data_IF_654659659575
#
_entry.id   IF_654659659575
#
_cell.length_a   1.000
_cell.length_b   1.000
_cell.length_c   1.000
_cell.angle_alpha   90.00
_cell.angle_beta   90.00
_cell.angle_gamma   90.00
#
_symmetry.space_group_name_H-M   'P 1'
#
loop_
_entity.id
_entity.type
_entity.pdbx_description
1 polymer ?
#
# COMPACT_ATOMS: atom_id res chain seq x y z
N UNK A 1 30.68 7.74 -14.84
CA UNK A 1 30.66 7.58 -13.40
C UNK A 1 30.28 6.40 -13.19
N UNK A 2 31.31 5.79 -13.11
CA UNK A 2 30.88 4.30 -12.61
C UNK A 2 30.23 3.76 -11.45
N UNK A 3 29.09 4.15 -11.47
CA UNK A 3 28.24 3.23 -10.27
C UNK A 3 29.06 1.93 -9.79
N UNK A 4 29.33 2.07 -8.32
CA UNK A 4 29.64 0.49 -7.77
C UNK A 4 28.24 -0.16 -7.78
N UNK A 5 28.80 -1.76 -8.54
CA UNK A 5 27.95 -2.93 -9.22
C UNK A 5 27.46 -3.43 -7.61
N UNK A 6 28.07 -3.31 -6.71
CA UNK A 6 27.70 -4.00 -5.13
C UNK A 6 27.10 -3.02 -4.28
N UNK A 7 25.66 -3.46 -4.17
CA UNK A 7 24.54 -2.73 -3.08
C UNK A 7 25.25 -2.14 -1.80
N UNK A 8 25.82 -0.98 -1.11
CA UNK A 8 26.13 -0.55 0.11
C UNK A 8 25.65 -1.77 1.29
N UNK A 9 26.80 -2.11 2.16
CA UNK A 9 26.46 -3.35 3.09
C UNK A 9 24.77 -2.84 4.20
N UNK A 10 24.50 -1.53 3.83
CA UNK A 10 22.96 -1.70 4.40
C UNK A 10 22.15 -1.15 3.67
N UNK A 11 22.04 -1.57 2.99
CA UNK A 11 20.51 -1.43 1.34
C UNK A 11 19.60 -1.83 1.93
N UNK A 12 19.49 -3.24 2.78
CA UNK A 12 18.16 -3.55 3.57
C UNK A 12 17.56 -3.06 4.48
N UNK A 13 18.77 -2.39 5.48
CA UNK A 13 18.93 -2.00 7.00
C UNK A 13 18.78 -0.23 6.63
N UNK A 14 19.44 0.20 5.87
CA UNK A 14 19.23 1.93 5.49
C UNK A 14 18.48 2.52 5.84
N UNK A 15 18.15 3.47 6.48
CA UNK A 15 17.09 4.76 6.86
C UNK A 15 16.92 5.58 5.75
N UNK A 16 15.81 6.12 5.41
CA UNK A 16 15.34 6.76 4.18
C UNK A 16 16.15 8.87 4.52
N UNK A 17 16.51 8.45 5.69
CA UNK A 17 16.88 10.08 6.18
C UNK A 17 18.68 9.90 5.74
N UNK A 18 19.24 8.72 5.40
CA UNK A 18 20.69 8.47 5.18
C UNK A 18 20.86 8.16 4.02
N UNK A 19 19.81 6.57 2.96
CA UNK A 19 20.14 6.47 1.55
C UNK A 19 19.40 7.42 0.55
N UNK A 20 18.52 8.90 1.24
CA UNK A 20 18.04 10.27 0.27
C UNK A 20 17.73 11.05 1.46
N UNK A 21 18.24 11.67 1.72
CA UNK A 21 18.36 12.67 3.02
C UNK A 21 17.44 13.93 2.24
N UNK A 22 17.63 13.84 0.87
CA UNK A 22 16.60 15.40 0.02
C UNK A 22 14.73 14.52 -0.13
N UNK A 23 14.73 13.62 -0.02
CA UNK A 23 13.53 12.74 0.08
C UNK A 23 12.96 12.89 1.07
N UNK A 24 13.93 12.43 2.23
CA UNK A 24 13.71 12.45 3.47
C UNK A 24 13.29 13.99 4.48
N UNK A 25 14.20 14.97 3.67
CA UNK A 25 13.64 16.16 3.96
C UNK A 25 12.33 16.70 3.32
N UNK A 26 11.90 16.25 1.88
CA UNK A 26 10.15 16.71 1.33
C UNK A 26 9.72 16.34 1.95
N UNK A 27 9.61 14.62 2.33
CA UNK A 27 8.40 13.77 3.35
C UNK A 27 8.66 15.05 4.42
N UNK A 28 9.29 14.92 5.40
CA UNK A 28 9.26 16.04 6.36
C UNK A 28 8.62 17.07 6.52
N UNK A 29 8.71 17.89 5.31
CA UNK A 29 8.14 19.14 4.48
C UNK A 29 6.82 18.72 4.67
N UNK A 30 5.81 18.04 4.17
CA UNK A 30 4.77 17.80 3.71
C UNK A 30 4.38 17.02 5.45
N UNK A 31 4.85 16.43 5.92
CA UNK A 31 4.32 16.24 7.64
C UNK A 31 4.31 17.62 8.34
N UNK A 32 4.81 18.38 7.97
CA UNK A 32 4.65 19.75 9.06
C UNK A 32 3.48 20.40 8.20
N UNK A 33 3.60 20.32 6.75
CA UNK A 33 2.81 21.11 6.10
C UNK A 33 1.02 20.91 6.15
N UNK A 34 1.12 19.38 6.55
CA UNK A 34 -0.28 18.53 6.83
C UNK A 34 -0.67 19.27 8.12
N UNK A 35 0.22 19.51 9.36
CA UNK A 35 -0.03 19.71 10.92
C UNK A 35 -0.70 21.14 10.45
N UNK A 36 0.44 21.80 10.23
CA UNK A 36 0.26 23.27 10.16
C UNK A 36 -1.12 24.37 9.42
N UNK A 37 -1.35 23.25 8.32
CA UNK A 37 -2.32 23.29 7.58
C UNK A 37 -3.40 23.69 7.86
N UNK A 38 -4.50 24.15 7.19
CA UNK A 38 -6.55 23.65 7.24
C UNK A 38 -6.72 23.11 6.18
N UNK A 39 -6.68 21.84 6.20
CA UNK A 39 -6.81 20.79 4.97
C UNK A 39 -8.32 20.78 4.34
N UNK A 40 -8.65 21.37 3.27
CA UNK A 40 -10.54 21.40 3.01
C UNK A 40 -10.51 20.91 1.78
N UNK A 41 -9.89 20.19 0.95
CA UNK A 41 -9.87 19.59 -0.43
C UNK A 41 -10.77 18.02 0.72
N UNK A 42 -11.95 18.09 -0.10
CA UNK A 42 -13.26 17.20 0.12
C UNK A 42 -13.14 15.99 0.24
N UNK A 43 -11.82 15.71 -0.49
CA UNK A 43 -12.00 14.26 -0.94
C UNK A 43 -10.50 13.25 -0.32
N UNK A 44 -9.47 14.26 0.22
CA UNK A 44 -8.42 13.90 1.37
C UNK A 44 -8.33 14.29 2.76
N UNK A 45 -7.75 12.64 3.23
CA UNK A 45 -7.78 12.94 4.79
C UNK A 45 -6.44 12.28 5.20
N UNK A 46 -6.57 12.10 6.39
CA UNK A 46 -5.37 11.86 7.14
C UNK A 46 -5.00 10.80 7.52
N UNK A 47 -4.46 9.26 7.26
CA UNK A 47 -4.64 8.15 7.35
C UNK A 47 -4.04 7.42 9.28
N UNK A 48 -4.52 6.31 9.60
CA UNK A 48 -3.95 6.81 11.08
C UNK A 48 -2.40 5.54 11.01
N UNK A 49 -1.83 5.74 11.81
CA UNK A 49 -0.13 5.74 12.11
C UNK A 49 -0.24 4.16 11.33
N UNK A 50 -1.50 2.91 12.10
CA UNK A 50 -1.72 1.70 11.50
C UNK A 50 -2.02 1.20 10.60
N UNK A 51 -2.41 2.42 9.48
CA UNK A 51 -2.65 1.88 7.73
C UNK A 51 -1.09 2.28 7.32
N UNK A 52 -0.47 3.30 7.89
CA UNK A 52 1.18 3.78 7.52
C UNK A 52 1.90 2.34 7.44
N UNK A 53 1.77 1.48 8.89
CA UNK A 53 2.92 0.60 9.09
C UNK A 53 2.34 -0.43 8.35
N UNK A 54 0.60 -0.87 8.10
CA UNK A 54 0.71 -1.97 7.16
C UNK A 54 0.82 -1.85 5.79
N UNK A 55 0.65 -0.41 5.13
CA UNK A 55 1.22 -0.22 3.66
C UNK A 55 2.69 0.07 3.21
N UNK A 56 3.60 0.29 4.40
CA UNK A 56 4.83 0.22 4.02
C UNK A 56 5.43 -1.40 4.78
N UNK A 57 4.99 -2.28 4.89
CA UNK A 57 5.37 -3.49 5.66
C UNK A 57 6.16 -4.11 4.22
N UNK A 58 6.50 -5.30 4.86
CA UNK A 58 7.17 -6.34 3.51
C UNK A 58 6.26 -6.88 2.78
N UNK A 59 4.75 -6.71 2.64
CA UNK A 59 4.09 -7.12 2.02
C UNK A 59 4.10 -6.94 0.65
N UNK A 60 4.61 -5.73 0.57
CA UNK A 60 5.04 -4.87 -1.10
C UNK A 60 5.79 -5.63 -1.98
N UNK A 61 7.19 -6.45 -1.06
CA UNK A 61 7.88 -7.56 -1.72
C UNK A 61 7.16 -8.52 -2.65
N UNK A 62 5.47 -9.08 -2.37
CA UNK A 62 5.24 -10.32 -2.66
C UNK A 62 4.29 -9.58 -3.89
N UNK A 63 4.45 -10.94 -4.80
CA UNK A 63 3.86 -11.30 -6.06
C UNK A 63 2.37 -12.26 -5.05
N UNK A 64 1.21 -12.00 -5.38
CA UNK A 64 0.01 -12.31 -5.31
C UNK A 64 -0.92 -12.59 -6.32
N UNK A 65 -0.60 -13.15 -7.19
CA UNK A 65 -1.67 -12.74 -8.36
C UNK A 65 -2.68 -14.33 -7.93
N UNK A 66 -3.93 -13.65 -8.62
CA UNK A 66 -5.17 -14.77 -8.09
C UNK A 66 -6.32 -14.48 -7.00
N UNK A 67 -6.91 -15.31 -6.60
CA UNK A 67 -7.58 -14.82 -5.46
C UNK A 67 -7.39 -15.88 -4.27
N UNK A 68 -7.67 -15.53 -3.13
CA UNK A 68 -7.34 -16.40 -1.88
C UNK A 68 -7.83 -17.76 -2.39
N UNK A 69 -6.84 -18.66 -1.86
CA UNK A 69 -7.23 -19.87 -1.93
C UNK A 69 -6.92 -20.39 -3.69
N UNK A 70 -6.91 -19.05 -4.03
CA UNK A 70 -6.69 -19.94 -5.97
C UNK A 70 -5.54 -18.87 -6.73
N UNK A 71 -4.21 -19.11 -6.33
CA UNK A 71 -3.14 -18.08 -6.25
C UNK A 71 -2.37 -18.89 -7.79
N UNK A 72 -1.75 -18.31 -8.55
CA UNK A 72 -1.16 -18.71 -9.34
C UNK A 72 0.47 -19.23 -8.82
N UNK A 73 0.83 -17.99 -7.59
CA UNK A 73 2.34 -18.79 -7.04
C UNK A 73 1.96 -19.24 -5.58
N UNK A 74 3.11 -19.56 -5.19
CA UNK A 74 2.93 -20.04 -3.89
C UNK A 74 3.65 -18.90 -3.01
N UNK A 75 3.82 -19.42 -1.39
CA UNK A 75 3.93 -18.82 -0.23
C UNK A 75 2.96 -17.57 -0.04
N UNK A 76 2.02 -17.58 -0.13
CA UNK A 76 1.34 -16.57 -0.03
C UNK A 76 0.34 -16.39 1.09
N UNK A 77 0.89 -17.58 1.94
CA UNK A 77 0.02 -17.82 3.04
C UNK A 77 -0.31 -17.14 3.75
N UNK A 78 0.26 -15.77 4.14
CA UNK A 78 -0.08 -14.34 5.16
C UNK A 78 -0.56 -13.17 4.04
N UNK A 79 -0.50 -13.46 2.84
CA UNK A 79 -0.97 -12.76 2.20
C UNK A 79 -2.51 -13.17 2.14
N UNK A 80 -2.38 -14.36 2.14
CA UNK A 80 -4.22 -14.44 1.47
C UNK A 80 -4.79 -14.34 2.98
N UNK A 81 -4.15 -14.40 4.28
CA UNK A 81 -4.79 -14.29 5.38
C UNK A 81 -5.50 -12.66 5.24
N UNK A 82 -3.98 -11.84 4.85
CA UNK A 82 -4.86 -10.48 5.05
C UNK A 82 -5.72 -9.89 4.26
N UNK A 83 -5.66 -10.61 2.65
CA UNK A 83 -6.70 -10.13 1.57
C UNK A 83 -8.08 -10.49 2.16
N UNK A 84 -8.26 -11.64 2.76
CA UNK A 84 -9.86 -12.47 3.64
C UNK A 84 -10.26 -11.91 4.59
N UNK A 85 -9.30 -11.44 5.28
CA UNK A 85 -9.22 -10.30 6.30
C UNK A 85 -10.12 -8.96 6.33
N UNK A 86 -9.71 -8.54 4.96
CA UNK A 86 -9.90 -7.42 4.10
C UNK A 86 -11.02 -7.28 3.40
N UNK A 87 -11.70 -8.43 2.70
CA UNK A 87 -12.90 -9.24 2.26
C UNK A 87 -13.90 -9.35 3.28
N UNK A 88 -13.94 -10.00 4.36
CA UNK A 88 -14.70 -10.38 5.32
C UNK A 88 -15.06 -8.58 6.08
N UNK A 89 -13.93 -8.42 6.60
CA UNK A 89 -14.09 -6.39 6.99
C UNK A 89 -14.99 -5.58 6.28
N UNK A 90 -14.91 -5.42 4.71
CA UNK A 90 -15.53 -4.87 3.81
C UNK A 90 -17.13 -5.47 3.73
N UNK A 91 -17.40 -6.78 3.42
CA UNK A 91 -18.60 -7.60 3.91
C UNK A 91 -19.51 -6.66 4.79
N UNK A 92 -18.95 -6.99 6.07
CA UNK A 92 -19.31 -6.95 7.26
C UNK A 92 -19.79 -4.97 7.08
N UNK A 93 -18.61 -4.20 6.77
CA UNK A 93 -18.98 -2.94 6.56
C UNK A 93 -20.22 -2.20 6.01
N UNK A 94 -20.16 -2.90 4.70
CA UNK A 94 -21.03 -2.43 3.66
C UNK A 94 -22.66 -3.54 3.93
N UNK A 95 -22.46 -4.31 4.14
CA UNK A 95 -23.28 -5.14 4.43
C UNK A 95 -23.68 -6.18 3.04
N UNK A 96 -22.92 -6.40 2.36
CA UNK A 96 -22.56 -7.26 1.26
C UNK A 96 -22.19 -8.37 1.08
N UNK A 97 -23.32 -9.07 0.00
CA UNK A 97 -22.17 -10.47 -0.14
C UNK A 97 -20.99 -10.70 -0.30
N UNK A 98 -20.22 -10.12 -1.64
CA UNK A 98 -19.01 -10.32 -2.54
C UNK A 98 -18.30 -9.01 -2.09
N UNK A 99 -17.21 -8.84 -2.16
CA UNK A 99 -16.01 -7.70 -2.28
C UNK A 99 -14.89 -8.30 -2.98
N UNK A 100 -14.72 -7.06 -4.27
CA UNK A 100 -13.12 -7.02 -4.37
C UNK A 100 -12.56 -6.26 -3.94
N UNK A 101 -11.29 -6.46 -3.33
CA UNK A 101 -10.14 -6.06 -2.44
C UNK A 101 -8.93 -5.27 -3.70
N UNK A 102 -9.19 -5.83 -4.53
CA UNK A 102 -7.95 -5.66 -5.26
C UNK A 102 -7.31 -4.40 -6.03
N UNK A 103 -8.45 -3.81 -6.66
CA UNK A 103 -8.45 -2.70 -7.64
C UNK A 103 -7.20 -1.51 -6.66
N UNK A 104 -6.27 -1.13 -7.20
CA UNK A 104 -5.40 -0.27 -6.54
C UNK A 104 -6.23 1.38 -6.50
N UNK A 105 -7.10 1.31 -6.98
CA UNK A 105 -7.60 3.16 -6.98
C UNK A 105 -9.07 3.02 -7.33
N UNK A 106 -10.12 4.02 -7.04
CA UNK A 106 -11.44 4.24 -7.76
C UNK A 106 -11.54 4.12 -9.54
N UNK A 107 -10.79 5.26 -9.87
CA UNK A 107 -10.79 4.73 -11.43
C UNK A 107 -10.12 3.37 -11.59
N UNK A 108 -9.30 2.56 -11.78
CA UNK A 108 -9.56 1.03 -11.96
C UNK A 108 -10.56 -0.04 -11.25
N UNK A 109 -11.38 0.57 -10.38
CA UNK A 109 -12.64 -0.36 -9.78
C UNK A 109 -13.67 0.08 -11.09
N UNK A 110 -13.75 0.96 -11.38
CA UNK A 110 -14.68 1.55 -12.50
C UNK A 110 -14.24 0.89 -13.35
N UNK A 111 -12.96 0.63 -14.09
CA UNK A 111 -12.69 0.50 -15.50
C UNK A 111 -12.73 -1.59 -15.34
N UNK A 112 -12.64 -2.07 -14.11
CA UNK A 112 -12.99 -3.48 -14.09
C UNK A 112 -14.18 -3.62 -14.22
N UNK A 113 -15.17 -2.78 -13.62
CA UNK A 113 -16.98 -3.09 -13.87
C UNK A 113 -17.24 -3.04 -15.45
N UNK A 114 -16.78 -1.32 -16.03
CA UNK A 114 -17.11 -1.68 -16.87
C UNK A 114 -16.61 -2.36 -18.51
N UNK A 115 -15.46 -3.25 -17.84
CA UNK A 115 -15.09 -4.37 -19.18
C UNK A 115 -15.27 -5.27 -18.46
N UNK A 116 -15.88 -5.74 -17.12
CA UNK A 116 -16.60 -7.25 -16.90
C UNK A 116 -18.13 -7.48 -16.93
N UNK A 117 -18.66 -6.27 -17.51
CA UNK A 117 -20.16 -6.29 -17.54
C UNK A 117 -20.17 -6.34 -19.50
#
# INVERSE_FOLDING_TARGET
MTHPLTPPSDYFTGRLETADPEVHAAIRGELSRQRDGIELIASENIVSQASLDALGSVLVNKTVEGYPHRRYYGGVEFADAVETLAIERAKTLFGCDYANVQPHSGSQANQAVFLSC
#
